data_IF_724439356539
#
_entry.id   IF_724439356539
#
_cell.length_a   1.000
_cell.length_b   1.000
_cell.length_c   1.000
_cell.angle_alpha   90.00
_cell.angle_beta   90.00
_cell.angle_gamma   90.00
#
_symmetry.space_group_name_H-M   'P 1'
#
loop_
_entity.id
_entity.type
_entity.pdbx_description
1 polymer ?
#
# COMPACT_ATOMS: atom_id res chain seq x y z
N UNK A 1 -8.30 -22.16 -5.73
CA UNK A 1 -8.04 -21.65 -6.96
C UNK A 1 -7.08 -22.60 -7.70
N UNK A 2 -7.16 -22.88 -9.31
CA UNK A 2 -5.73 -23.53 -9.61
C UNK A 2 -5.04 -22.61 -10.07
N UNK A 3 -3.89 -22.83 -9.88
CA UNK A 3 -2.64 -22.41 -10.03
C UNK A 3 -2.24 -22.16 -11.65
N UNK A 4 -2.24 -23.17 -12.08
CA UNK A 4 -2.38 -23.30 -13.41
C UNK A 4 -2.78 -22.25 -14.23
N UNK A 5 -4.31 -22.17 -14.12
CA UNK A 5 -4.88 -21.21 -14.65
C UNK A 5 -4.75 -19.96 -14.54
N UNK A 6 -4.31 -19.50 -13.05
CA UNK A 6 -4.38 -18.32 -12.72
C UNK A 6 -2.66 -17.70 -13.32
N UNK A 7 -1.88 -18.87 -13.26
CA UNK A 7 -0.48 -18.26 -13.93
C UNK A 7 -0.52 -17.50 -15.61
N UNK A 8 -1.27 -18.81 -15.91
CA UNK A 8 -2.13 -18.68 -17.84
C UNK A 8 -2.53 -17.06 -17.63
N UNK A 9 -3.37 -16.43 -16.70
CA UNK A 9 -4.26 -15.40 -16.95
C UNK A 9 -3.46 -14.27 -16.73
N UNK A 10 -2.47 -14.51 -15.43
CA UNK A 10 -1.60 -13.31 -14.84
C UNK A 10 -0.15 -12.80 -15.86
N UNK A 11 -0.12 -14.06 -16.55
CA UNK A 11 1.07 -14.35 -17.83
C UNK A 11 0.30 -13.33 -18.76
N UNK A 12 -0.95 -13.34 -19.28
CA UNK A 12 -1.15 -13.34 -20.60
C UNK A 12 -1.81 -11.47 -20.15
N UNK A 13 -1.98 -11.16 -19.39
CA UNK A 13 -2.19 -9.62 -18.84
C UNK A 13 -1.11 -9.05 -18.60
N UNK A 14 -0.42 -9.43 -17.27
CA UNK A 14 0.88 -8.74 -16.89
C UNK A 14 2.01 -8.95 -17.92
N UNK A 15 2.20 -9.97 -18.73
CA UNK A 15 3.57 -9.87 -19.46
C UNK A 15 4.46 -10.50 -18.76
N UNK A 16 4.35 -10.90 -17.90
CA UNK A 16 5.60 -11.41 -17.23
C UNK A 16 5.00 -12.14 -16.06
N UNK A 17 5.65 -13.31 -15.50
CA UNK A 17 5.39 -14.28 -14.46
C UNK A 17 5.22 -13.67 -12.92
N UNK A 18 4.44 -14.17 -12.59
CA UNK A 18 3.94 -13.77 -10.85
C UNK A 18 5.30 -14.31 -9.94
N UNK A 19 5.35 -13.04 -9.21
CA UNK A 19 6.37 -12.99 -8.34
C UNK A 19 6.11 -13.67 -6.74
N UNK A 20 6.46 -14.44 -6.08
CA UNK A 20 6.21 -14.91 -5.17
C UNK A 20 5.56 -13.56 -4.01
N UNK A 21 5.17 -14.61 -2.96
CA UNK A 21 4.31 -13.50 -2.12
C UNK A 21 5.23 -13.93 -0.46
N UNK A 22 6.04 -15.01 -0.91
CA UNK A 22 6.58 -15.42 0.62
C UNK A 22 8.42 -15.58 -0.27
N UNK A 23 8.98 -14.45 0.38
CA UNK A 23 10.58 -14.26 0.07
C UNK A 23 11.82 -14.93 0.93
N UNK A 24 12.71 -15.48 0.53
CA UNK A 24 13.90 -15.18 1.76
C UNK A 24 13.89 -14.20 2.28
N UNK A 25 14.70 -14.35 2.98
CA UNK A 25 15.14 -12.91 4.24
C UNK A 25 16.55 -12.50 3.21
N UNK A 26 16.71 -11.28 3.28
CA UNK A 26 17.68 -10.10 2.80
C UNK A 26 17.97 -9.21 3.87
N UNK A 27 19.31 -8.92 3.44
CA UNK A 27 20.30 -8.35 4.24
C UNK A 27 19.56 -6.46 4.96
N UNK A 28 18.45 -5.86 4.25
CA UNK A 28 17.93 -4.44 4.65
C UNK A 28 16.69 -4.46 3.59
N UNK A 29 16.13 -4.02 4.72
CA UNK A 29 14.41 -3.74 3.89
C UNK A 29 14.28 -2.05 4.58
N UNK A 30 13.94 -1.18 3.97
CA UNK A 30 13.13 0.07 4.28
C UNK A 30 11.35 -0.23 4.04
N UNK A 31 10.87 0.11 5.00
CA UNK A 31 9.54 -0.08 5.34
C UNK A 31 8.81 1.39 5.34
N UNK A 32 8.24 1.73 4.45
CA UNK A 32 7.94 3.51 4.30
C UNK A 32 5.91 3.10 4.69
N UNK A 33 5.22 4.00 5.08
CA UNK A 33 3.96 4.21 5.13
C UNK A 33 3.17 4.78 4.20
N UNK A 34 2.01 4.98 4.93
CA UNK A 34 1.00 6.15 3.76
C UNK A 34 1.71 7.25 3.51
N UNK A 35 1.37 7.43 1.98
CA UNK A 35 1.99 8.81 1.38
C UNK A 35 0.91 9.17 1.02
N UNK A 36 -0.40 9.11 0.50
CA UNK A 36 -1.91 10.03 0.44
C UNK A 36 -1.13 11.20 -0.34
N UNK A 37 -0.81 10.92 -1.73
CA UNK A 37 -0.44 11.78 -3.21
C UNK A 37 0.44 12.39 -2.92
N UNK A 38 1.35 12.50 -1.70
CA UNK A 38 2.36 13.31 -1.11
C UNK A 38 3.56 12.59 -2.02
N UNK A 39 3.67 13.24 -3.26
CA UNK A 39 4.79 12.88 -3.58
C UNK A 39 6.55 13.43 -2.89
N UNK A 40 6.39 14.74 -2.57
CA UNK A 40 7.66 15.44 -1.95
C UNK A 40 7.81 14.68 -0.51
N UNK A 41 6.55 13.90 0.05
CA UNK A 41 7.04 13.09 1.08
C UNK A 41 7.79 11.38 1.01
N UNK A 42 7.23 11.56 -0.33
CA UNK A 42 7.64 9.93 -0.40
C UNK A 42 9.15 10.18 -1.26
N UNK A 43 9.66 11.40 -1.70
CA UNK A 43 10.95 11.44 -1.96
C UNK A 43 11.78 11.54 -0.85
N UNK A 44 11.33 12.17 0.14
CA UNK A 44 12.00 12.32 1.60
C UNK A 44 11.96 11.15 2.32
N UNK A 45 11.38 10.37 1.92
CA UNK A 45 11.20 8.86 2.60
C UNK A 45 12.35 7.62 2.00
N UNK A 46 12.60 7.74 0.57
CA UNK A 46 13.53 7.35 -0.26
C UNK A 46 15.05 8.17 -0.31
N UNK A 47 15.20 9.22 0.48
CA UNK A 47 16.40 9.77 0.36
C UNK A 47 17.24 9.85 1.96
N UNK A 48 15.95 9.74 2.40
CA UNK A 48 16.56 9.30 4.61
C UNK A 48 17.47 8.23 3.99
N UNK A 49 16.93 7.08 4.00
CA UNK A 49 17.86 6.08 3.76
C UNK A 49 18.97 5.50 2.88
N UNK A 50 19.23 6.80 1.75
CA UNK A 50 20.17 7.17 0.38
C UNK A 50 19.81 6.22 -0.36
N UNK A 51 17.87 5.64 -0.91
CA UNK A 51 17.67 4.60 -2.30
C UNK A 51 17.63 5.06 -3.52
N UNK A 52 17.65 6.82 -3.20
CA UNK A 52 17.67 7.29 -4.51
C UNK A 52 19.11 8.74 -4.41
N UNK A 53 18.92 8.80 -5.49
CA UNK A 53 20.36 10.49 -5.62
C UNK A 53 19.31 11.18 -6.04
N UNK A 54 19.53 12.49 -6.77
CA UNK A 54 19.31 13.85 -6.46
C UNK A 54 18.44 13.40 -7.87
N UNK A 55 18.96 13.23 -8.89
CA UNK A 55 17.53 13.08 -9.90
C UNK A 55 16.32 11.60 -9.90
N UNK A 56 16.41 11.22 -8.68
CA UNK A 56 15.74 10.44 -7.90
C UNK A 56 15.76 9.00 -9.07
N UNK A 57 16.83 8.65 -9.27
CA UNK A 57 17.56 7.19 -9.90
C UNK A 57 17.36 6.17 -8.69
N UNK A 58 17.92 5.13 -8.46
CA UNK A 58 17.90 3.94 -7.89
C UNK A 58 19.61 3.75 -7.27
N UNK A 59 20.00 4.21 -5.88
CA UNK A 59 21.53 4.15 -6.06
C UNK A 59 21.50 2.93 -4.19
N UNK A 60 20.08 2.40 -4.26
CA UNK A 60 19.75 1.31 -2.92
C UNK A 60 20.36 0.06 -3.06
N UNK A 61 21.05 -0.15 -4.37
CA UNK A 61 21.89 -1.26 -4.43
C UNK A 61 20.71 -2.46 -4.10
N UNK A 62 21.72 -3.44 -3.67
CA UNK A 62 20.79 -4.92 -3.06
C UNK A 62 19.36 -4.71 -2.11
N UNK A 63 18.93 -3.30 -1.45
CA UNK A 63 18.19 -3.08 -0.95
C UNK A 63 16.79 -3.17 -0.77
N UNK A 64 15.84 -4.08 -0.04
CA UNK A 64 14.64 -3.89 -0.69
C UNK A 64 13.58 -2.77 0.23
N UNK A 65 12.84 -2.44 -0.71
CA UNK A 65 11.67 -1.65 0.03
C UNK A 65 10.48 -2.22 -0.03
N UNK A 66 9.63 -1.34 1.01
CA UNK A 66 8.06 -2.50 0.98
C UNK A 66 7.17 -1.03 1.32
N UNK A 67 6.48 -0.62 0.25
CA UNK A 67 5.35 0.69 0.31
C UNK A 67 4.40 -0.20 1.17
N UNK A 68 4.12 0.21 2.50
CA UNK A 68 2.80 -1.09 2.74
C UNK A 68 1.13 -0.11 2.88
N UNK A 69 1.13 0.27 1.24
CA UNK A 69 -0.40 0.87 0.94
C UNK A 69 -1.24 2.26 0.76
N UNK A 70 -1.73 2.52 0.51
CA UNK A 70 -2.41 3.56 0.53
C UNK A 70 -1.09 5.48 0.14
N UNK A 71 -1.20 4.95 -1.06
CA UNK A 71 0.02 5.77 -2.06
C UNK A 71 -1.06 6.68 -2.82
N UNK A 72 -2.20 6.77 -2.64
CA UNK A 72 -2.91 7.53 -3.43
C UNK A 72 -4.49 8.49 -2.37
N UNK A 73 -4.78 9.33 -2.99
CA UNK A 73 -5.53 10.29 -2.47
C UNK A 73 -5.42 10.65 -1.73
N UNK A 74 -5.30 12.23 -1.63
CA UNK A 74 -4.28 13.23 -0.89
C UNK A 74 -5.27 14.42 -0.32
N UNK A 75 -6.16 13.63 0.13
CA UNK A 75 -7.47 14.40 0.88
C UNK A 75 -8.18 13.62 1.53
N UNK A 76 -8.47 14.89 3.12
CA UNK A 76 -9.29 13.65 4.07
C UNK A 76 -10.24 15.19 4.17
N UNK A 77 -11.22 15.24 4.40
CA UNK A 77 -12.32 15.74 4.85
C UNK A 77 -13.34 15.90 6.15
N UNK A 78 -13.40 16.47 7.67
CA UNK A 78 -14.14 15.60 8.68
C UNK A 78 -15.39 16.10 8.44
N UNK A 79 -16.40 15.27 9.19
CA UNK A 79 -18.22 14.98 8.94
C UNK A 79 -18.23 14.44 7.83
N UNK A 80 -19.08 14.94 7.08
CA UNK A 80 -20.19 14.36 5.69
C UNK A 80 -19.52 15.56 4.90
N UNK A 81 -18.85 14.78 3.78
CA UNK A 81 -18.08 15.38 2.74
C UNK A 81 -17.76 14.49 1.57
N UNK A 82 -17.01 15.48 0.67
CA UNK A 82 -16.30 14.82 -0.42
C UNK A 82 -15.35 15.97 -0.99
N UNK A 83 -14.45 14.97 -0.81
CA UNK A 83 -13.05 15.55 -1.28
C UNK A 83 -12.85 16.47 -2.84
N UNK A 84 -13.88 15.79 -3.61
CA UNK A 84 -14.29 16.47 -4.83
C UNK A 84 -15.25 17.65 -4.92
N UNK A 85 -14.94 18.23 -4.00
CA UNK A 85 -16.08 19.62 -3.80
C UNK A 85 -14.76 20.61 -3.19
N UNK A 86 -13.89 19.98 -2.32
CA UNK A 86 -12.84 20.96 -1.86
C UNK A 86 -11.57 21.53 -2.01
N UNK A 87 -11.81 22.84 -2.83
CA UNK A 87 -10.53 23.60 -3.39
C UNK A 87 -9.35 23.57 -2.14
N UNK A 88 -8.21 23.01 -2.35
CA UNK A 88 -7.06 22.83 -1.23
C UNK A 88 -6.08 23.39 -2.44
N UNK A 89 -5.24 24.59 -2.27
CA UNK A 89 -4.31 25.02 -3.14
C UNK A 89 -3.22 25.11 -2.87
N UNK A 90 -3.03 23.40 -1.45
CA UNK A 90 -1.62 23.10 -1.46
C UNK A 90 -1.83 21.54 -2.08
N UNK A 91 -2.80 21.14 -2.09
CA UNK A 91 -3.14 20.04 -3.12
C UNK A 91 -2.42 19.61 -4.51
N UNK A 92 -1.61 18.92 -4.45
CA UNK A 92 -1.32 19.17 -6.04
C UNK A 92 -1.31 17.08 -6.71
N UNK A 93 -1.94 17.20 -7.80
CA UNK A 93 -1.81 15.91 -8.65
C UNK A 93 -0.53 14.85 -8.70
N UNK A 94 -0.75 14.11 -8.28
CA UNK A 94 0.38 13.05 -7.94
C UNK A 94 0.30 11.71 -7.90
N UNK A 95 -0.89 11.35 -7.77
CA UNK A 95 -1.42 10.14 -7.36
C UNK A 95 -0.99 8.95 -8.52
N UNK A 96 -1.05 9.25 -9.98
CA UNK A 96 -0.78 8.35 -10.89
C UNK A 96 0.65 8.43 -11.04
N UNK A 97 1.48 9.55 -10.53
CA UNK A 97 3.05 9.84 -10.45
C UNK A 97 3.24 8.88 -9.74
N UNK A 98 2.78 8.94 -8.83
CA UNK A 98 3.58 7.91 -7.44
C UNK A 98 3.46 6.58 -7.44
N UNK A 99 2.47 6.48 -8.18
CA UNK A 99 1.97 4.88 -8.68
C UNK A 99 3.04 4.03 -9.61
N UNK A 100 3.21 5.05 -10.99
CA UNK A 100 4.03 4.80 -11.80
C UNK A 100 5.68 4.63 -11.11
N UNK A 101 5.96 5.75 -10.53
CA UNK A 101 7.17 6.39 -9.56
C UNK A 101 7.97 4.84 -8.94
N UNK A 102 7.11 4.37 -7.87
CA UNK A 102 7.27 3.50 -7.49
C UNK A 102 7.77 2.24 -8.66
N UNK A 103 6.90 1.97 -9.54
CA UNK A 103 7.27 0.74 -10.16
C UNK A 103 8.25 0.66 -10.79
N UNK A 104 8.59 2.09 -11.47
CA UNK A 104 9.86 2.35 -12.11
C UNK A 104 11.16 2.32 -11.19
N UNK A 105 10.73 2.87 -10.40
CA UNK A 105 12.08 2.33 -9.06
C UNK A 105 11.89 0.99 -8.75
N UNK A 106 10.90 0.08 -8.58
CA UNK A 106 11.21 -1.28 -8.61
C UNK A 106 12.10 -1.70 -9.60
N UNK A 107 11.59 -1.02 -11.31
CA UNK A 107 12.43 -2.07 -11.88
C UNK A 107 14.16 -1.85 -12.06
N UNK A 108 14.70 -0.23 -11.50
CA UNK A 108 15.54 0.19 -11.12
C UNK A 108 16.35 -1.24 -10.14
N UNK A 109 15.81 -1.21 -9.27
CA UNK A 109 16.71 -1.83 -7.90
C UNK A 109 16.42 -3.43 -8.64
N UNK A 110 15.36 -3.92 -9.06
CA UNK A 110 15.94 -5.18 -9.52
C UNK A 110 17.15 -5.81 -10.57
N UNK A 111 17.34 -4.54 -11.14
CA UNK A 111 18.59 -5.04 -12.23
C UNK A 111 19.87 -5.25 -11.26
N UNK A 112 19.91 -4.39 -9.87
CA UNK A 112 21.04 -4.59 -9.35
C UNK A 112 20.64 -5.46 -7.79
N UNK A 113 19.55 -6.27 -8.19
CA UNK A 113 19.38 -7.39 -6.66
C UNK A 113 18.53 -6.52 -5.58
N UNK A 114 18.24 -5.55 -5.72
CA UNK A 114 16.95 -4.83 -5.12
C UNK A 114 15.91 -5.47 -5.23
N UNK A 115 14.93 -4.42 -4.54
CA UNK A 115 13.14 -4.39 -4.97
C UNK A 115 12.60 -2.70 -4.83
N UNK A 116 11.82 -2.58 -5.02
CA UNK A 116 10.54 -1.74 -4.32
C UNK A 116 9.60 -2.67 -4.04
N UNK A 117 8.66 -3.33 -3.48
CA UNK A 117 7.68 -3.61 -3.26
C UNK A 117 6.53 -2.99 -2.64
N UNK A 118 5.29 -2.07 -3.47
CA UNK A 118 4.01 -1.41 -3.26
C UNK A 118 3.11 -2.82 -3.12
N UNK A 119 2.50 -2.43 -1.68
CA UNK A 119 1.50 -2.69 -1.30
C UNK A 119 -0.36 -2.50 -1.58
N UNK A 120 -1.33 -3.08 -1.49
CA UNK A 120 -2.70 -2.62 -1.91
C UNK A 120 -3.03 -1.85 -0.56
N UNK A 121 -3.59 -0.42 -0.43
CA UNK A 121 -4.11 0.04 0.72
C UNK A 121 -5.91 0.06 0.25
N UNK A 122 -6.42 0.65 1.36
CA UNK A 122 -7.85 0.76 1.14
C UNK A 122 -8.07 1.82 0.43
N UNK A 123 -7.15 2.76 -0.14
CA UNK A 123 -7.67 4.07 -0.88
C UNK A 123 -7.58 3.25 -2.47
N UNK A 124 -6.59 2.75 -2.57
CA UNK A 124 -6.45 1.73 -4.08
C UNK A 124 -7.97 1.23 -4.24
N UNK A 125 -7.96 0.58 -3.16
CA UNK A 125 -9.34 -0.58 -3.12
C UNK A 125 -10.67 0.33 -3.45
N UNK A 126 -11.18 1.37 -3.15
CA UNK A 126 -11.75 2.54 -2.82
C UNK A 126 -12.38 2.90 -4.24
N UNK A 127 -10.37 3.39 -4.92
CA UNK A 127 -10.59 4.22 -6.34
C UNK A 127 -11.51 2.95 -7.14
N UNK A 128 -10.71 1.68 -7.22
CA UNK A 128 -11.04 0.70 -7.70
C UNK A 128 -13.03 0.09 -8.11
N UNK A 129 -13.44 0.31 -6.67
CA UNK A 129 -14.48 0.14 -6.43
C UNK A 129 -15.38 1.25 -6.35
N UNK A 130 -15.27 2.47 -7.13
CA UNK A 130 -15.33 3.70 -7.48
C UNK A 130 -15.84 4.58 -6.36
N UNK A 131 -15.82 4.24 -5.17
CA UNK A 131 -15.58 5.43 -4.16
C UNK A 131 -14.67 6.35 -4.21
N UNK A 132 -15.28 7.41 -4.61
CA UNK A 132 -13.95 8.85 -4.74
C UNK A 132 -14.19 9.96 -3.40
N UNK A 133 -14.84 9.14 -2.68
CA UNK A 133 -14.83 10.39 -1.18
C UNK A 133 -13.48 10.75 -0.50
N UNK A 134 -12.30 10.31 -1.22
CA UNK A 134 -11.08 11.42 -0.63
C UNK A 134 -10.32 11.53 -1.91
N UNK A 135 -10.92 11.60 -3.17
CA UNK A 135 -9.73 12.13 -4.75
C UNK A 135 -10.18 13.50 -4.42
N UNK A 136 -9.36 14.24 -4.60
CA UNK A 136 -9.15 15.43 -4.63
C UNK A 136 -9.38 16.50 -6.12
N UNK A 137 -10.15 17.45 -5.94
CA UNK A 137 -10.36 18.20 -7.33
C UNK A 137 -9.25 17.78 -8.24
N UNK A 138 -7.59 18.33 -7.82
CA UNK A 138 -6.66 18.47 -8.54
C UNK A 138 -6.43 16.97 -9.23
N UNK A 139 -6.76 15.66 -8.29
CA UNK A 139 -6.48 14.21 -8.61
C UNK A 139 -7.21 13.90 -9.92
N UNK A 140 -8.70 14.42 -9.74
CA UNK A 140 -9.60 14.09 -11.07
C UNK A 140 -9.07 14.99 -12.09
N UNK A 141 -8.89 16.33 -12.34
CA UNK A 141 -8.34 16.94 -13.16
C UNK A 141 -7.11 16.62 -14.13
N UNK A 142 -6.24 15.24 -13.11
CA UNK A 142 -5.44 14.37 -14.03
C UNK A 142 -5.94 13.35 -15.21
N UNK A 143 -7.51 13.21 -15.23
CA UNK A 143 -8.46 12.74 -15.96
C UNK A 143 -8.67 13.18 -16.79
N UNK A 144 -8.13 14.57 -17.03
CA UNK A 144 -8.72 15.41 -18.47
C UNK A 144 -7.77 15.29 -19.31
N UNK A 145 -7.68 14.64 -20.08
CA UNK A 145 -7.01 13.83 -21.24
C UNK A 145 -7.82 14.25 -22.84
N UNK A 146 -7.33 14.96 -23.76
CA UNK A 146 -7.88 15.11 -24.72
C UNK A 146 -7.99 13.02 -25.50
N UNK A 147 -9.70 13.32 -25.69
CA UNK A 147 -9.60 12.13 -26.77
C UNK A 147 -10.56 10.90 -25.22
N UNK A 148 -11.04 11.43 -24.87
CA UNK A 148 -12.18 10.79 -23.86
C UNK A 148 -13.42 10.82 -24.76
N UNK A 149 -14.20 9.79 -24.50
CA UNK A 149 -15.69 9.66 -25.19
C UNK A 149 -16.60 10.66 -23.87
N UNK A 150 -15.96 10.36 -22.70
CA UNK A 150 -16.97 10.99 -21.60
C UNK A 150 -15.96 12.24 -21.22
N UNK A 151 -16.89 13.66 -21.10
CA UNK A 151 -16.49 14.92 -21.05
C UNK A 151 -16.58 15.03 -19.44
N UNK A 152 -16.56 14.33 -18.41
CA UNK A 152 -16.69 14.22 -17.03
C UNK A 152 -15.20 13.61 -16.31
N UNK A 153 -14.41 14.17 -15.94
CA UNK A 153 -13.09 13.84 -15.60
C UNK A 153 -12.92 12.60 -14.11
N UNK A 154 -14.46 12.92 -13.21
CA UNK A 154 -14.69 11.85 -12.23
C UNK A 154 -14.87 10.37 -13.01
N UNK A 155 -15.48 10.74 -14.07
CA UNK A 155 -15.97 8.86 -14.56
C UNK A 155 -14.80 8.76 -15.43
N UNK A 156 -13.98 9.56 -15.95
CA UNK A 156 -12.42 8.80 -16.74
C UNK A 156 -12.35 8.34 -15.41
N UNK A 157 -11.92 8.81 -14.28
CA UNK A 157 -10.98 8.13 -13.31
C UNK A 157 -11.53 6.83 -12.64
N UNK A 158 -12.74 7.01 -12.50
CA UNK A 158 -13.98 5.60 -12.26
C UNK A 158 -13.61 4.62 -12.98
N UNK A 159 -13.99 4.71 -14.32
CA UNK A 159 -13.25 3.96 -15.56
C UNK A 159 -11.81 3.51 -15.53
N UNK A 160 -10.69 4.38 -15.07
CA UNK A 160 -9.65 3.88 -15.44
C UNK A 160 -9.36 2.77 -14.39
N UNK A 161 -10.12 2.92 -13.02
CA UNK A 161 -9.30 2.09 -12.00
C UNK A 161 -10.76 1.27 -11.76
N UNK A 162 -11.80 0.97 -12.51
CA UNK A 162 -12.60 -0.17 -12.64
C UNK A 162 -12.15 -1.47 -12.81
N UNK A 163 -11.93 -2.71 -12.27
CA UNK A 163 -11.87 -4.23 -12.64
C UNK A 163 -11.75 -4.25 -14.14
N UNK A 164 -10.24 -4.46 -14.33
CA UNK A 164 -10.45 -4.85 -15.67
C UNK A 164 -9.91 -3.90 -16.82
N UNK A 165 -9.83 -2.17 -16.16
CA UNK A 165 -9.22 -1.16 -17.05
C UNK A 165 -7.82 -0.90 -17.02
N UNK A 166 -7.54 -0.43 -17.10
CA UNK A 166 -6.57 0.36 -17.12
C UNK A 166 -5.23 0.39 -15.94
N UNK A 167 -5.64 1.33 -15.26
CA UNK A 167 -4.75 1.69 -13.87
C UNK A 167 -4.98 0.40 -12.88
N UNK A 168 -6.52 -0.46 -12.81
CA UNK A 168 -7.05 -1.67 -12.35
C UNK A 168 -6.30 -2.53 -12.49
N UNK A 169 -5.79 -2.65 -13.78
CA UNK A 169 -4.79 -3.83 -14.39
C UNK A 169 -3.41 -4.04 -14.14
N UNK A 170 -3.22 -2.10 -14.16
CA UNK A 170 -1.30 -1.92 -13.55
C UNK A 170 -1.30 -2.08 -11.83
N UNK A 171 -2.43 -1.88 -11.21
CA UNK A 171 -2.35 -2.47 -9.56
C UNK A 171 -2.35 -3.95 -9.78
N UNK A 172 -3.04 -4.81 -10.73
CA UNK A 172 -3.24 -5.98 -10.07
C UNK A 172 -1.58 -6.87 -11.04
N UNK A 173 -0.94 -6.30 -11.48
CA UNK A 173 0.28 -6.44 -12.28
C UNK A 173 1.56 -6.14 -11.09
N UNK A 174 1.04 -5.24 -10.61
CA UNK A 174 2.54 -4.64 -9.76
C UNK A 174 2.29 -4.66 -8.29
N UNK A 175 0.67 -4.88 -7.44
CA UNK A 175 0.59 -4.57 -5.87
C UNK A 175 0.35 -5.82 -5.30
N UNK A 176 0.54 -5.92 -4.25
CA UNK A 176 0.11 -7.25 -2.83
C UNK A 176 -0.59 -7.01 -2.11
N UNK A 177 -1.35 -7.60 -1.89
CA UNK A 177 -2.15 -7.11 -0.56
C UNK A 177 -1.57 -7.62 0.54
N UNK A 178 -0.55 -8.83 0.60
CA UNK A 178 0.20 -8.91 1.90
C UNK A 178 1.94 -9.64 1.28
N UNK A 179 2.65 -9.41 1.67
CA UNK A 179 4.24 -10.11 1.66
C UNK A 179 4.65 -10.49 2.71
N UNK A 180 5.57 -11.21 2.61
CA UNK A 180 6.53 -11.65 3.49
C UNK A 180 7.80 -12.40 2.96
N UNK A 181 9.04 -11.19 3.81
CA UNK A 181 10.17 -11.42 3.36
C UNK A 181 11.08 -12.06 4.99
N UNK A 182 11.26 -13.05 4.80
CA UNK A 182 12.18 -14.13 5.86
C UNK A 182 10.88 -14.17 7.21
N UNK A 183 11.42 -13.00 8.13
CA UNK A 183 9.98 -13.72 9.21
C UNK A 183 9.73 -12.57 9.42
N UNK A 184 9.27 -11.39 8.50
CA UNK A 184 8.23 -9.93 8.24
C UNK A 184 7.44 -10.46 7.46
N UNK A 185 6.05 -10.18 8.20
CA UNK A 185 4.62 -10.20 7.34
C UNK A 185 4.56 -8.10 7.41
N UNK A 186 4.41 -7.82 5.89
CA UNK A 186 3.78 -6.42 5.27
C UNK A 186 2.22 -6.75 4.87
N UNK A 187 1.62 -5.71 5.06
CA UNK A 187 0.03 -5.31 4.78
C UNK A 187 -0.63 -4.43 5.13
N UNK A 188 -1.59 -3.51 4.55
CA UNK A 188 -1.74 -2.33 5.11
C UNK A 188 -2.41 -2.27 6.54
N UNK A 189 -3.67 -2.83 6.77
CA UNK A 189 -4.16 -2.18 7.92
C UNK A 189 -3.38 -3.62 8.86
N UNK A 190 -3.50 -4.76 8.53
CA UNK A 190 -3.11 -6.39 9.27
C UNK A 190 -3.96 -7.55 9.03
N UNK A 191 -3.60 -8.83 9.50
CA UNK A 191 -4.10 -9.77 9.05
C UNK A 191 -4.89 -10.41 10.73
N UNK A 192 -6.42 -10.46 10.18
CA UNK A 192 -6.70 -10.75 12.16
C UNK A 192 -6.79 -12.62 11.60
N UNK A 193 -7.09 -13.37 13.08
CA UNK A 193 -7.36 -14.33 13.28
C UNK A 193 -8.21 -15.16 12.28
N UNK A 194 -9.61 -14.30 12.01
CA UNK A 194 -10.65 -14.50 11.78
C UNK A 194 -10.02 -14.95 9.80
N UNK A 195 -9.43 -14.14 9.38
CA UNK A 195 -8.73 -13.91 8.04
C UNK A 195 -7.72 -15.01 7.52
N UNK A 196 -6.71 -15.20 8.50
CA UNK A 196 -5.69 -16.21 8.55
C UNK A 196 -6.65 -17.23 8.89
N UNK A 197 -7.48 -17.98 9.34
CA UNK A 197 -8.46 -18.82 9.60
C UNK A 197 -8.52 -19.67 7.89
N UNK A 198 -8.85 -18.42 6.80
CA UNK A 198 -9.31 -18.89 5.79
C UNK A 198 -8.63 -18.59 4.40
N UNK A 199 -7.13 -18.31 5.04
CA UNK A 199 -6.75 -17.60 3.42
C UNK A 199 -5.43 -17.54 3.99
N UNK A 200 -4.92 -18.26 2.80
CA UNK A 200 -2.77 -18.26 3.16
C UNK A 200 -2.84 -16.93 1.94
N UNK A 201 -1.34 -16.56 2.59
CA UNK A 201 -1.04 -15.13 1.76
C UNK A 201 -1.34 -15.16 0.38
N UNK A 202 -0.51 -16.41 -0.19
CA UNK A 202 -0.58 -16.86 -1.32
C UNK A 202 -1.99 -16.34 -2.08
N UNK A 203 -3.45 -16.91 -1.57
CA UNK A 203 -4.49 -17.20 -2.02
C UNK A 203 -5.26 -15.59 -2.01
N UNK A 204 -5.03 -14.96 -0.67
CA UNK A 204 -5.35 -13.55 -0.85
C UNK A 204 -5.26 -12.86 -2.00
N UNK A 205 -3.18 -12.76 -2.13
CA UNK A 205 -3.05 -11.88 -3.66
C UNK A 205 -3.34 -12.42 -4.44
N UNK A 206 -3.64 -13.84 -4.74
CA UNK A 206 -3.83 -14.23 -6.66
C UNK A 206 -5.67 -13.83 -6.36
N UNK A 207 -6.12 -13.61 -4.82
CA UNK A 207 -7.40 -13.38 -5.11
C UNK A 207 -7.59 -11.71 -5.46
N UNK A 208 -7.11 -11.11 -4.68
CA UNK A 208 -6.88 -9.52 -5.45
C UNK A 208 -6.10 -9.00 -6.44
N UNK A 209 -5.52 -10.44 -6.92
CA UNK A 209 -5.35 -10.25 -8.39
C UNK A 209 -6.17 -10.07 -9.45
N UNK A 210 -6.89 -11.13 -9.41
CA UNK A 210 -7.92 -11.58 -10.21
C UNK A 210 -9.47 -10.90 -9.95
N UNK A 211 -9.35 -10.19 -8.90
CA UNK A 211 -10.17 -9.13 -8.63
C UNK A 211 -9.95 -7.81 -9.20
N UNK A 212 -8.78 -7.32 -9.34
CA UNK A 212 -8.16 -6.08 -10.20
C UNK A 212 -8.46 -6.27 -11.64
N UNK A 213 -8.18 -7.14 -12.12
CA UNK A 213 -8.25 -7.71 -13.65
C UNK A 213 -9.46 -7.97 -14.05
N UNK A 214 -10.40 -8.23 -13.06
CA UNK A 214 -11.84 -8.28 -13.79
C UNK A 214 -12.51 -9.73 -13.85
N UNK A 215 -11.40 -10.84 -13.37
CA UNK A 215 -11.06 -12.25 -13.92
C UNK A 215 -11.75 -12.85 -12.68
N UNK A 216 -12.08 -12.42 -11.52
CA UNK A 216 -12.40 -13.11 -10.08
C UNK A 216 -13.95 -13.32 -10.26
N UNK A 217 -14.32 -14.64 -10.64
CA UNK A 217 -15.42 -15.24 -10.33
C UNK A 217 -16.24 -15.05 -8.83
N UNK A 218 -17.18 -14.59 -9.08
CA UNK A 218 -18.49 -14.13 -7.74
C UNK A 218 -17.26 -13.37 -6.21
N UNK A 219 -16.69 -12.37 -6.87
CA UNK A 219 -16.17 -11.34 -5.90
C UNK A 219 -16.99 -11.73 -4.05
N UNK A 220 -18.41 -11.40 -3.98
CA UNK A 220 -18.83 -11.16 -2.82
C UNK A 220 -18.85 -12.01 -2.26
N UNK A 221 -17.89 -13.25 -2.51
CA UNK A 221 -17.54 -14.29 -1.93
C UNK A 221 -16.40 -13.75 -0.47
N UNK A 222 -15.52 -13.23 -0.55
CA UNK A 222 -13.97 -12.46 -1.02
C UNK A 222 -14.45 -11.49 -0.13
N UNK A 223 -15.95 -11.12 0.08
CA UNK A 223 -15.81 -9.56 0.98
C UNK A 223 -14.97 -9.12 2.30
N UNK A 224 -15.14 -10.63 2.82
CA UNK A 224 -14.11 -10.20 4.05
C UNK A 224 -12.78 -9.88 4.15
N UNK A 225 -12.36 -10.00 2.71
CA UNK A 225 -10.91 -9.12 2.34
C UNK A 225 -11.07 -8.15 2.01
N UNK A 226 -11.91 -7.44 1.15
CA UNK A 226 -12.35 -6.02 0.62
C UNK A 226 -12.96 -5.23 1.58
N UNK A 227 -14.36 -5.23 1.77
CA UNK A 227 -14.92 -4.48 2.43
C UNK A 227 -15.66 -4.60 3.84
N UNK A 228 -15.16 -5.57 4.32
CA UNK A 228 -15.68 -5.67 5.68
C UNK A 228 -14.87 -4.92 6.82
N UNK A 229 -14.73 -3.68 7.11
CA UNK A 229 -13.77 -3.01 7.82
C UNK A 229 -13.39 -3.61 9.12
N UNK A 230 -14.02 -4.36 9.80
CA UNK A 230 -13.33 -4.62 10.92
C UNK A 230 -12.22 -6.37 11.25
N UNK A 231 -12.36 -7.41 10.04
CA UNK A 231 -11.44 -8.14 9.04
C UNK A 231 -10.59 -7.87 8.54
N UNK A 232 -11.16 -7.10 7.02
CA UNK A 232 -10.38 -7.03 5.92
C UNK A 232 -8.82 -6.68 6.57
N UNK A 233 -8.36 -7.06 5.99
CA UNK A 233 -6.41 -6.21 5.79
C UNK A 233 -6.13 -5.36 4.90
N UNK A 234 -7.40 -4.74 4.32
CA UNK A 234 -6.96 -3.10 4.50
C UNK A 234 -7.54 -2.28 5.01
N UNK A 235 -8.22 -2.60 6.21
CA UNK A 235 -9.17 -1.75 6.72
C UNK A 235 -8.97 -1.95 8.14
N UNK A 236 -9.01 -3.06 8.94
CA UNK A 236 -8.91 -3.09 10.21
C UNK A 236 -7.85 -2.29 11.10
N UNK A 237 -8.37 -1.70 11.81
CA UNK A 237 -7.57 -0.84 12.81
C UNK A 237 -6.98 -1.66 14.27
N UNK A 238 -7.91 -3.10 14.32
CA UNK A 238 -6.97 -3.56 15.67
C UNK A 238 -5.69 -3.48 15.66
N UNK A 239 -4.59 -3.94 14.55
CA UNK A 239 -3.50 -3.69 15.17
C UNK A 239 -2.61 -2.39 14.84
N UNK A 240 -3.41 -1.41 14.49
CA UNK A 240 -3.18 0.31 14.37
C UNK A 240 -3.32 0.89 15.54
N UNK A 241 -4.75 0.74 16.17
CA UNK A 241 -5.21 1.56 17.63
C UNK A 241 -4.80 0.87 18.85
N UNK A 242 -3.96 1.58 19.48
CA UNK A 242 -3.76 0.91 21.12
C UNK A 242 -4.68 0.36 22.30
N UNK A 243 -6.27 0.97 22.08
CA UNK A 243 -6.88 0.71 22.65
C UNK A 243 -7.25 -0.70 22.27
N UNK A 244 -7.57 -0.88 20.95
CA UNK A 244 -8.21 -2.58 20.71
C UNK A 244 -7.70 -3.49 20.48
N UNK A 245 -5.61 -3.15 20.28
CA UNK A 245 -5.17 -4.19 19.81
C UNK A 245 -5.28 -5.51 21.34
N UNK A 246 -4.96 -6.37 20.52
CA UNK A 246 -5.02 -7.35 21.53
C UNK A 246 -3.71 -8.35 21.09
N UNK A 247 -2.86 -8.51 21.69
CA UNK A 247 -1.38 -9.14 21.53
C UNK A 247 -1.56 -10.88 21.87
N UNK A 248 -2.78 -11.40 21.93
CA UNK A 248 -2.77 -12.64 22.00
C UNK A 248 -3.22 -13.20 20.31
N UNK A 249 -3.97 -12.34 19.47
CA UNK A 249 -4.78 -11.77 18.23
C UNK A 249 -3.34 -12.19 17.19
N UNK A 250 -2.40 -11.23 17.20
CA UNK A 250 -1.27 -10.79 16.88
C UNK A 250 -0.53 -12.29 16.85
N UNK A 251 -0.15 -13.02 18.34
CA UNK A 251 0.70 -14.26 18.28
C UNK A 251 -0.38 -15.13 17.42
N UNK A 252 -1.21 -15.19 17.40
CA UNK A 252 -1.95 -16.35 16.40
C UNK A 252 -1.86 -16.13 14.86
N UNK A 253 -1.66 -14.93 14.69
CA UNK A 253 -1.67 -14.77 13.17
C UNK A 253 0.02 -15.41 12.93
N UNK A 254 1.18 -14.77 13.25
CA UNK A 254 2.74 -14.56 13.57
C UNK A 254 2.85 -16.33 13.66
N UNK A 255 2.11 -17.04 14.33
CA UNK A 255 2.28 -18.42 14.25
C UNK A 255 1.90 -19.12 13.04
N UNK A 256 0.63 -19.42 12.60
CA UNK A 256 -0.40 -19.21 11.47
C UNK A 256 0.72 -19.63 10.41
N UNK A 257 1.05 -18.24 10.10
CA UNK A 257 2.10 -17.83 8.43
C UNK A 257 3.63 -17.96 8.90
N UNK A 258 3.68 -18.47 10.29
CA UNK A 258 5.53 -18.55 10.73
C UNK A 258 6.37 -17.58 10.95
N UNK A 259 5.78 -16.32 11.00
CA UNK A 259 6.67 -15.50 10.68
C UNK A 259 7.18 -14.93 12.77
N UNK A 260 8.05 -13.70 12.31
CA UNK A 260 8.26 -13.09 14.01
C UNK A 260 7.56 -11.99 13.84
N UNK A 261 7.36 -11.28 13.16
CA UNK A 261 6.76 -9.67 13.32
C UNK A 261 5.75 -9.05 11.95
N UNK A 262 4.71 -8.41 12.21
CA UNK A 262 3.39 -7.49 11.22
C UNK A 262 4.23 -5.86 11.07
N UNK A 263 3.88 -5.32 10.20
CA UNK A 263 4.14 -4.56 9.81
C UNK A 263 2.78 -3.42 9.03
N UNK A 264 2.50 -2.87 10.02
CA UNK A 264 0.84 -2.02 9.07
C UNK A 264 1.28 -0.20 8.72
N UNK A 265 0.23 -0.05 7.91
CA UNK A 265 0.03 1.60 7.88
C UNK A 265 -1.60 2.32 8.69
N UNK A 266 -2.33 2.48 7.47
CA UNK A 266 -3.77 2.64 7.79
C UNK A 266 -4.29 3.68 8.96
N UNK A 267 -3.30 3.50 9.99
CA UNK A 267 -3.88 3.96 11.34
C UNK A 267 -2.87 4.94 11.32
N UNK A 268 -3.05 6.55 11.32
CA UNK A 268 -1.71 7.49 11.66
C UNK A 268 -1.83 7.46 13.03
N UNK A 269 0.03 7.49 13.41
CA UNK A 269 0.62 7.34 14.54
C UNK A 269 0.83 8.94 14.86
N UNK A 270 -0.02 9.87 14.83
CA UNK A 270 0.22 11.37 14.98
C UNK A 270 1.72 11.79 15.65
N UNK A 271 1.55 11.33 17.15
CA UNK A 271 1.80 11.80 18.48
C UNK A 271 3.28 11.07 18.50
N UNK A 272 3.09 9.89 18.09
CA UNK A 272 4.41 9.00 18.59
C UNK A 272 5.69 8.72 17.24
N UNK A 273 4.97 9.02 16.30
CA UNK A 273 5.53 8.41 15.04
C UNK A 273 5.62 7.09 14.72
N UNK A 274 6.92 6.36 14.12
CA UNK A 274 7.04 5.27 13.73
C UNK A 274 7.17 4.56 15.67
N UNK A 275 6.35 3.31 15.89
CA UNK A 275 6.37 2.69 16.94
C UNK A 275 5.96 1.05 17.31
N UNK A 276 6.22 0.79 18.14
CA UNK A 276 5.75 -1.03 17.88
C UNK A 276 4.95 -0.93 19.47
N UNK A 277 4.12 -2.62 19.43
CA UNK A 277 3.22 -2.94 20.72
C UNK A 277 3.89 -4.30 20.60
N UNK A 278 3.22 -4.92 21.83
CA UNK A 278 3.09 -6.53 21.65
C UNK A 278 4.65 -7.27 21.76
N UNK A 279 5.85 -6.32 22.63
CA UNK A 279 6.79 -6.85 22.40
C UNK A 279 7.74 -7.10 21.11
N UNK A 280 7.29 -5.72 20.68
CA UNK A 280 8.18 -5.61 18.77
C UNK A 280 7.53 -6.63 17.92
N UNK A 281 6.32 -7.35 18.15
CA UNK A 281 5.89 -8.15 16.98
C UNK A 281 4.62 -7.03 16.71
N UNK A 282 4.31 -6.25 16.60
CA UNK A 282 3.76 -5.72 15.48
C UNK A 282 4.27 -4.22 15.65
N UNK A 283 4.70 -3.41 14.22
CA UNK A 283 4.90 -2.42 14.06
C UNK A 283 4.20 -1.37 13.45
N UNK A 284 3.72 -0.23 13.39
CA UNK A 284 2.93 0.89 12.91
C UNK A 284 3.50 1.95 12.35
N UNK A 285 3.89 2.39 10.83
CA UNK A 285 4.56 2.97 9.78
C UNK A 285 3.92 3.81 9.47
N UNK A 286 2.45 4.03 9.75
CA UNK A 286 2.01 5.08 9.04
C UNK A 286 2.08 6.44 10.52
N UNK A 287 2.76 7.44 10.68
CA UNK A 287 3.04 8.51 11.08
C UNK A 287 1.98 9.68 10.48
N UNK A 288 0.84 9.78 9.39
CA UNK A 288 0.34 10.82 9.08
C UNK A 288 1.10 11.91 8.51
N UNK A 289 2.37 11.77 7.41
CA UNK A 289 2.81 12.87 7.22
C UNK A 289 2.84 13.48 6.13
N UNK A 290 2.07 12.79 5.18
CA UNK A 290 1.18 13.85 4.02
C UNK A 290 0.42 14.47 4.36
N UNK A 291 0.34 15.77 3.36
CA UNK A 291 0.04 17.16 3.43
C UNK A 291 -1.45 16.80 3.60
N UNK A 292 -2.26 15.75 3.07
CA UNK A 292 -3.75 15.47 3.32
C UNK A 292 -4.33 15.24 4.90
N UNK A 293 -3.30 15.38 5.74
CA UNK A 293 -3.37 15.16 7.25
C UNK A 293 -3.44 16.31 7.78
N UNK A 294 -2.75 17.35 7.05
CA UNK A 294 -2.48 18.92 7.19
C UNK A 294 -3.86 19.67 8.01
N UNK A 295 -4.69 19.20 9.01
CA UNK A 295 -5.47 19.96 9.23
C UNK A 295 -5.25 20.83 10.21
N UNK A 296 -4.45 21.60 10.89
CA UNK A 296 -3.13 22.19 11.33
C UNK A 296 -2.33 22.84 11.83
N UNK A 297 -1.26 22.77 10.03
CA UNK A 297 -0.59 23.23 9.67
C UNK A 297 0.94 22.05 10.53
N UNK A 298 0.88 21.03 11.01
CA UNK A 298 1.34 20.09 11.21
C UNK A 298 2.05 19.34 10.50
N UNK A 299 1.89 18.90 9.05
CA UNK A 299 2.66 17.71 8.77
C UNK A 299 3.63 16.76 9.58
N UNK A 300 3.62 15.61 9.24
CA UNK A 300 4.72 14.79 10.48
C UNK A 300 5.84 15.19 9.50
N UNK A 301 6.81 15.05 10.45
CA UNK A 301 8.22 14.44 9.39
C UNK A 301 7.94 13.14 8.95
N UNK A 302 8.83 13.06 7.62
CA UNK A 302 9.09 12.13 6.87
C UNK A 302 9.67 10.88 8.16
N UNK A 303 9.34 9.75 8.33
CA UNK A 303 10.43 8.37 9.07
C UNK A 303 10.16 7.43 8.14
N UNK A 304 11.12 6.64 8.37
CA UNK A 304 10.73 5.47 7.60
C UNK A 304 11.46 4.33 8.61
N UNK A 305 11.26 3.05 8.68
CA UNK A 305 11.33 1.74 9.19
C UNK A 305 12.64 1.10 8.28
N UNK A 306 13.85 0.80 9.08
CA UNK A 306 14.61 -0.12 8.51
C UNK A 306 14.57 -1.69 9.25
N UNK A 307 15.00 -2.56 8.47
CA UNK A 307 15.05 -4.33 9.06
C UNK A 307 16.39 -4.40 8.56
N UNK A 308 17.73 -4.14 9.64
CA UNK A 308 18.77 -5.30 9.14
C UNK A 308 19.18 -6.66 9.25
N UNK A 309 18.99 -8.00 8.69
CA UNK A 309 19.46 -9.11 8.76
C UNK A 309 18.33 -9.38 9.39
N UNK A 310 17.14 -9.47 8.52
CA UNK A 310 15.77 -9.66 9.40
C UNK A 310 15.18 -9.60 10.65
N UNK A 311 15.80 -8.82 11.63
CA UNK A 311 15.42 -8.86 13.14
C UNK A 311 15.86 -7.26 13.43
N UNK A 312 16.93 -6.72 13.25
CA UNK A 312 17.34 -5.49 14.01
C UNK A 312 16.09 -4.54 13.34
N UNK A 313 15.82 -3.51 13.94
CA UNK A 313 14.88 -2.49 13.39
C UNK A 313 15.75 -1.26 13.97
N UNK A 314 15.70 -0.40 13.20
CA UNK A 314 16.22 1.45 13.38
C UNK A 314 14.93 1.65 12.59
N UNK A 315 14.60 3.06 13.33
CA UNK A 315 13.82 4.21 13.10
C UNK A 315 14.85 5.58 12.30
N UNK A 316 14.33 5.32 11.09
CA UNK A 316 15.59 6.46 10.18
C UNK A 316 14.51 7.77 10.13
N UNK A 317 15.18 9.02 10.24
CA UNK A 317 14.19 10.23 9.96
C UNK A 317 15.35 11.32 9.67
N UNK A 318 15.29 12.27 9.28
CA UNK A 318 15.91 13.47 8.56
C UNK A 318 15.90 14.36 9.65
N UNK A 319 17.71 14.28 9.89
CA UNK A 319 18.46 15.02 10.85
C UNK A 319 18.41 16.77 10.26
#
# INVERSE_FOLDING_TARGET
>A
MDDTQFNMIYKQRCKMDYLPSILPKVKRIIVIGDIHGDMDKLLKCLRIPKLIDSNDYWIGGTTVVVQVGDQIDSCRFRGSGNCNQLENPLDKADDINILYFLTELHNQASKQGGAVYSLMGNHELMNVTGDMRFVSQSNIEEFNYKGSSINNWLENRKLAFKPGNKIANFLACTRKMALVIGSNLFVHAGIVPEIQAKYQINDMNKILTLFLLGELEQPDQFKDLFIVGKTSPLWTRMFGNKQILNCDQISETLITYKVGRMFVGHTPQFQVGINSQCNNTIWRTDVGMSRAFNVNNQSNEAQVLEILNDTEINILKYF
#
